data_IF_778927667278
#
_entry.id   IF_778927667278
#
_cell.length_a   1.000
_cell.length_b   1.000
_cell.length_c   1.000
_cell.angle_alpha   90.00
_cell.angle_beta   90.00
_cell.angle_gamma   90.00
#
_symmetry.space_group_name_H-M   'P 1'
#
loop_
_entity.id
_entity.type
_entity.pdbx_description
1 polymer ?
#
# COMPACT_ATOMS: atom_id res chain seq x y z
N UNK A 1 -16.39 44.68 25.46
CA UNK A 1 -16.63 44.69 24.04
C UNK A 1 -15.32 44.19 23.26
N UNK A 2 -15.64 42.89 22.39
CA UNK A 2 -14.39 42.68 21.37
C UNK A 2 -13.06 42.35 21.70
N UNK A 3 -12.22 41.53 22.08
CA UNK A 3 -12.53 40.33 20.74
C UNK A 3 -11.45 39.44 20.40
N UNK A 4 -11.57 38.14 20.73
CA UNK A 4 -10.26 36.99 19.65
C UNK A 4 -9.38 37.70 19.11
N UNK A 5 -7.72 37.42 20.14
CA UNK A 5 -7.00 36.37 19.21
C UNK A 5 -6.96 35.05 19.34
N UNK A 6 -6.36 34.43 17.83
CA UNK A 6 -5.47 32.88 17.85
C UNK A 6 -6.34 31.83 17.32
N UNK A 7 -6.59 31.97 16.30
CA UNK A 7 -7.10 30.19 15.94
C UNK A 7 -6.78 30.67 14.36
N UNK A 8 -5.24 30.56 13.81
CA UNK A 8 -5.18 30.09 12.83
C UNK A 8 -4.28 29.17 12.53
N UNK A 9 -5.26 28.11 12.30
CA UNK A 9 -4.82 26.57 11.74
C UNK A 9 -4.45 26.80 10.64
N UNK A 10 -2.98 25.93 9.97
CA UNK A 10 -2.34 26.08 8.79
C UNK A 10 -3.34 25.95 7.37
N UNK A 11 -3.53 26.68 6.64
CA UNK A 11 -4.12 26.17 5.27
C UNK A 11 -3.62 25.68 4.61
N UNK A 12 -2.42 25.15 5.14
CA UNK A 12 -1.61 24.46 3.75
C UNK A 12 -1.87 22.72 4.27
N UNK A 13 -1.84 22.49 5.26
CA UNK A 13 -2.13 21.03 5.95
C UNK A 13 -3.72 20.39 5.25
N UNK A 14 -4.54 21.40 5.54
CA UNK A 14 -6.12 20.57 5.05
C UNK A 14 -6.05 20.52 3.29
N UNK A 15 -5.03 21.06 2.12
CA UNK A 15 -5.37 20.77 0.98
C UNK A 15 -4.17 19.50 0.70
N UNK A 16 -3.15 19.58 1.29
CA UNK A 16 -2.20 18.66 0.99
C UNK A 16 -2.81 17.38 1.14
N UNK A 17 -3.79 17.57 2.18
CA UNK A 17 -5.04 15.67 2.49
C UNK A 17 -5.98 15.73 1.63
N UNK A 18 -6.63 17.06 0.87
CA UNK A 18 -7.44 17.13 -0.39
C UNK A 18 -7.01 15.97 -1.12
N UNK A 19 -5.66 16.45 -1.70
CA UNK A 19 -4.83 16.52 -2.81
C UNK A 19 -4.88 14.52 -2.83
N UNK A 20 -4.04 14.29 -1.38
CA UNK A 20 -4.18 12.67 -1.38
C UNK A 20 -5.26 12.10 -1.37
N UNK A 21 -6.34 12.35 -1.24
CA UNK A 21 -7.63 12.11 -1.43
C UNK A 21 -8.29 11.70 -2.89
N UNK A 22 -7.55 12.70 -3.48
CA UNK A 22 -7.91 12.96 -5.10
C UNK A 22 -7.13 12.10 -5.89
N UNK A 23 -6.03 11.47 -5.18
CA UNK A 23 -4.97 11.14 -5.74
C UNK A 23 -5.42 9.10 -5.71
N UNK A 24 -5.61 9.12 -4.42
CA UNK A 24 -5.92 7.62 -4.29
C UNK A 24 -7.69 6.90 -4.79
N UNK A 25 -8.04 8.26 -4.74
CA UNK A 25 -10.06 7.97 -6.08
C UNK A 25 -9.56 7.78 -7.25
N UNK A 26 -8.35 8.57 -7.94
CA UNK A 26 -8.03 8.33 -9.30
C UNK A 26 -7.38 7.27 -9.22
N UNK A 27 -6.22 6.62 -8.85
CA UNK A 27 -5.89 5.63 -8.19
C UNK A 27 -6.86 4.14 -8.72
N UNK A 28 -7.76 3.82 -8.26
CA UNK A 28 -8.58 2.87 -7.98
C UNK A 28 -8.87 3.01 -9.14
N UNK A 29 -9.97 4.07 -9.75
CA UNK A 29 -10.45 4.83 -11.12
C UNK A 29 -9.48 4.39 -12.04
N UNK A 30 -8.35 4.11 -11.98
CA UNK A 30 -7.32 3.77 -13.24
C UNK A 30 -7.01 2.08 -12.82
N UNK A 31 -7.09 1.67 -11.97
CA UNK A 31 -7.41 0.16 -12.16
C UNK A 31 -8.67 -0.52 -12.74
N UNK A 32 -9.88 0.00 -12.13
CA UNK A 32 -10.69 -0.44 -12.91
C UNK A 32 -10.87 -0.30 -14.27
N UNK A 33 -10.38 1.17 -14.55
CA UNK A 33 -10.37 1.57 -16.48
C UNK A 33 -9.54 0.31 -16.93
N UNK A 34 -8.48 -0.11 -16.17
CA UNK A 34 -7.13 -0.79 -16.93
C UNK A 34 -7.89 -2.35 -16.64
N UNK A 35 -8.63 -2.88 -15.97
CA UNK A 35 -9.21 -4.09 -16.11
C UNK A 35 -10.60 -3.99 -17.09
N UNK A 36 -11.09 -2.61 -17.21
CA UNK A 36 -12.18 -3.20 -17.90
C UNK A 36 -11.66 -2.86 -19.62
N UNK A 37 -10.57 -2.00 -19.80
CA UNK A 37 -9.79 -1.80 -21.04
C UNK A 37 -9.26 -3.32 -21.46
N UNK A 38 -8.49 -4.28 -20.41
CA UNK A 38 -8.28 -5.54 -20.63
C UNK A 38 -9.17 -6.63 -20.75
N UNK A 39 -10.40 -6.58 -20.08
CA UNK A 39 -11.26 -7.08 -20.38
C UNK A 39 -11.99 -7.06 -22.12
N UNK A 40 -12.13 -5.69 -22.49
CA UNK A 40 -12.47 -5.71 -23.78
C UNK A 40 -11.68 -5.90 -25.01
N UNK A 41 -9.98 -5.79 -24.55
CA UNK A 41 -9.05 -6.28 -25.48
C UNK A 41 -9.14 -7.67 -25.60
N UNK A 42 -9.32 -8.57 -24.77
CA UNK A 42 -9.97 -10.37 -24.74
C UNK A 42 -11.03 -10.33 -25.59
N UNK A 43 -11.94 -10.11 -25.22
CA UNK A 43 -13.37 -9.68 -26.20
C UNK A 43 -12.94 -9.61 -27.71
N UNK A 44 -12.47 -8.65 -27.93
CA UNK A 44 -11.83 -8.09 -29.48
C UNK A 44 -11.07 -8.88 -29.94
N UNK A 45 -10.08 -9.54 -28.98
CA UNK A 45 -9.21 -10.49 -29.72
C UNK A 45 -10.00 -12.01 -30.10
N UNK A 46 -10.60 -12.02 -29.22
CA UNK A 46 -11.56 -13.39 -29.26
C UNK A 46 -12.61 -13.04 -30.44
N UNK A 47 -13.08 -12.26 -30.87
CA UNK A 47 -13.91 -11.92 -31.76
C UNK A 47 -13.30 -11.76 -33.21
N UNK A 48 -11.90 -10.97 -33.27
CA UNK A 48 -11.13 -10.71 -34.24
C UNK A 48 -10.34 -12.23 -34.76
N UNK A 49 -9.99 -13.04 -33.57
CA UNK A 49 -9.40 -14.27 -34.30
C UNK A 49 -11.24 -15.34 -34.54
N UNK A 50 -12.15 -15.09 -34.18
CA UNK A 50 -12.96 -16.37 -34.70
C UNK A 50 -13.69 -15.86 -36.34
N UNK A 51 -13.75 -14.78 -36.51
CA UNK A 51 -13.99 -13.89 -37.78
C UNK A 51 -12.98 -14.26 -38.62
N UNK A 52 -12.10 -13.89 -38.27
CA UNK A 52 -10.81 -14.41 -39.30
C UNK A 52 -11.13 -16.15 -39.49
N UNK A 53 -10.75 -16.91 -38.47
CA UNK A 53 -10.83 -17.97 -38.80
C UNK A 53 -11.99 -18.81 -39.51
N UNK A 54 -13.23 -18.33 -39.74
CA UNK A 54 -14.40 -17.82 -40.53
C UNK A 54 -13.86 -17.65 -41.47
N UNK A 55 -13.37 -16.48 -42.66
CA UNK A 55 -13.27 -16.12 -43.48
C UNK A 55 -12.43 -16.93 -44.31
N UNK A 56 -10.91 -17.68 -43.33
CA UNK A 56 -10.09 -17.82 -43.98
C UNK A 56 -10.79 -19.75 -43.87
N UNK A 57 -11.25 -20.12 -43.46
CA UNK A 57 -12.55 -21.29 -43.66
C UNK A 57 -12.82 -21.49 -45.00
N UNK A 58 -13.68 -20.62 -45.27
CA UNK A 58 -14.71 -20.05 -46.41
C UNK A 58 -14.05 -19.84 -47.45
N UNK A 59 -12.65 -19.24 -47.75
CA UNK A 59 -11.87 -19.21 -48.87
C UNK A 59 -10.37 -20.42 -48.95
N UNK A 60 -10.66 -21.38 -47.83
CA UNK A 60 -9.96 -22.68 -48.50
C UNK A 60 -10.99 -23.90 -48.91
N UNK A 61 -12.09 -23.48 -48.33
CA UNK A 61 -13.17 -24.44 -48.65
C UNK A 61 -13.32 -24.25 -50.74
N UNK A 62 -13.41 -22.85 -51.14
CA UNK A 62 -13.49 -22.35 -52.32
C UNK A 62 -12.52 -22.79 -53.36
N UNK A 63 -11.15 -22.65 -52.45
CA UNK A 63 -9.89 -23.00 -53.16
C UNK A 63 -9.84 -24.49 -53.54
N UNK A 64 -9.73 -25.16 -52.29
CA UNK A 64 -10.01 -26.57 -52.59
C UNK A 64 -11.17 -26.91 -53.71
N UNK A 65 -12.44 -26.85 -53.76
CA UNK A 65 -13.42 -26.80 -54.70
C UNK A 65 -13.17 -26.10 -56.13
N UNK A 66 -12.17 -25.18 -56.45
CA UNK A 66 -11.74 -24.61 -57.47
C UNK A 66 -11.14 -25.51 -58.27
N UNK A 67 -9.68 -26.73 -57.32
CA UNK A 67 -8.91 -27.51 -57.65
C UNK A 67 -9.45 -28.81 -57.73
N UNK A 68 -10.50 -29.32 -57.15
CA UNK A 68 -11.57 -30.16 -57.65
C UNK A 68 -11.89 -30.16 -59.25
N UNK A 69 -12.41 -28.86 -59.49
CA UNK A 69 -13.42 -28.99 -61.08
C UNK A 69 -11.78 -29.11 -62.02
N UNK A 70 -10.64 -28.51 -61.84
CA UNK A 70 -10.31 -28.33 -62.58
C UNK A 70 -9.37 -29.83 -63.07
N UNK A 71 -9.32 -30.44 -62.15
CA UNK A 71 -8.98 -31.88 -61.56
C UNK A 71 -10.13 -33.02 -62.57
N UNK A 72 -11.34 -32.11 -62.30
CA UNK A 72 -12.99 -32.78 -62.93
C UNK A 72 -12.64 -32.41 -64.87
N UNK A 73 -12.82 -31.10 -64.86
CA UNK A 73 -11.69 -30.88 -66.19
C UNK A 73 -10.77 -31.72 -67.31
N UNK A 74 -10.14 -31.46 -66.69
CA UNK A 74 -8.85 -32.30 -66.80
C UNK A 74 -8.88 -33.99 -67.28
N UNK A 75 -9.44 -34.31 -66.35
CA UNK A 75 -10.14 -35.73 -66.22
C UNK A 75 -10.98 -36.18 -67.30
N UNK A 76 -12.33 -34.89 -67.45
CA UNK A 76 -13.05 -35.04 -68.46
C UNK A 76 -12.75 -35.39 -69.97
N UNK A 77 -11.80 -34.16 -70.01
CA UNK A 77 -10.70 -33.79 -71.67
C UNK A 77 -9.99 -35.61 -72.01
N UNK A 78 -9.39 -36.08 -70.33
CA UNK A 78 -8.39 -37.15 -71.20
C UNK A 78 -9.44 -38.53 -71.54
N UNK A 79 -10.19 -38.62 -70.75
CA UNK A 79 -11.49 -39.88 -71.26
C UNK A 79 -12.18 -39.84 -72.15
N UNK A 80 -12.15 -38.25 -72.42
CA UNK A 80 -13.18 -38.39 -73.73
C UNK A 80 -11.99 -38.43 -74.99
N UNK A 81 -10.91 -37.72 -74.80
CA UNK A 81 -9.63 -38.32 -75.35
C UNK A 81 -9.65 -39.66 -75.90
N UNK A 82 -9.21 -40.62 -75.17
CA UNK A 82 -8.69 -42.01 -74.69
C UNK A 82 -10.84 -42.96 -75.06
N UNK A 83 -11.82 -42.21 -75.02
CA UNK A 83 -13.04 -42.84 -75.79
C UNK A 83 -12.64 -42.40 -77.02
N UNK A 84 -12.68 -41.44 -77.50
CA UNK A 84 -12.64 -41.18 -79.16
C UNK A 84 -11.56 -41.82 -79.70
N UNK A 85 -10.86 -42.18 -79.41
CA UNK A 85 -9.30 -42.81 -79.95
C UNK A 85 -9.58 -44.48 -79.78
N UNK A 86 -10.19 -44.76 -78.83
CA UNK A 86 -10.86 -46.08 -78.83
C UNK A 86 -12.26 -46.81 -80.14
N UNK A 87 -12.63 -45.65 -80.12
CA UNK A 87 -13.91 -45.64 -81.21
C UNK A 87 -13.08 -45.08 -82.53
N UNK A 88 -11.86 -44.76 -83.04
CA UNK A 88 -11.66 -44.52 -84.15
C UNK A 88 -10.40 -45.43 -84.53
N UNK A 89 -10.28 -46.05 -83.77
CA UNK A 89 -9.47 -47.59 -83.98
C UNK A 89 -9.95 -48.83 -84.23
N UNK A 90 -11.03 -48.65 -83.11
CA UNK A 90 -11.33 -50.54 -83.52
C UNK A 90 -13.04 -50.18 -84.32
N UNK A 91 -13.66 -49.26 -84.02
CA UNK A 91 -15.25 -48.82 -84.89
C UNK A 91 -16.23 -49.25 -83.67
N UNK A 92 -15.60 -50.00 -82.60
CA UNK A 92 -16.89 -50.33 -81.65
C UNK A 92 -17.49 -49.28 -81.01
N UNK A 93 -18.83 -48.98 -81.09
CA UNK A 93 -19.31 -47.98 -80.28
C UNK A 93 -19.42 -47.94 -78.91
N UNK A 94 -18.90 -49.20 -78.28
CA UNK A 94 -18.76 -49.36 -76.65
C UNK A 94 -17.38 -48.30 -76.72
N UNK A 95 -16.25 -48.15 -76.86
CA UNK A 95 -15.55 -46.91 -76.88
C UNK A 95 -15.93 -45.72 -76.74
N UNK A 96 -17.13 -45.12 -77.02
CA UNK A 96 -17.46 -43.69 -76.59
C UNK A 96 -17.73 -43.92 -75.32
N UNK A 97 -18.51 -44.47 -74.87
CA UNK A 97 -18.86 -44.76 -73.54
C UNK A 97 -18.06 -43.37 -72.56
N UNK A 98 -16.92 -43.19 -72.17
CA UNK A 98 -16.05 -42.36 -71.61
C UNK A 98 -16.14 -40.95 -72.48
N UNK A 99 -16.19 -40.79 -73.87
CA UNK A 99 -16.31 -39.76 -74.45
C UNK A 99 -17.96 -39.08 -74.26
N UNK A 100 -18.64 -39.49 -74.30
CA UNK A 100 -20.31 -39.45 -74.31
C UNK A 100 -20.44 -38.74 -72.88
N UNK A 101 -20.13 -39.30 -71.79
CA UNK A 101 -19.87 -39.08 -70.30
C UNK A 101 -19.48 -38.19 -69.87
N UNK A 102 -18.01 -37.76 -70.84
CA UNK A 102 -17.32 -36.46 -71.01
C UNK A 102 -17.59 -35.32 -71.49
N UNK A 103 -18.39 -35.69 -72.08
CA UNK A 103 -19.49 -34.12 -73.38
C UNK A 103 -20.55 -33.74 -72.06
N UNK A 104 -21.27 -34.62 -71.49
CA UNK A 104 -21.97 -33.97 -70.61
C UNK A 104 -21.51 -33.75 -69.22
N UNK A 105 -20.34 -34.16 -68.68
CA UNK A 105 -20.15 -33.25 -67.96
C UNK A 105 -18.96 -32.00 -67.64
N UNK A 106 -18.35 -32.23 -68.87
CA UNK A 106 -17.20 -30.99 -69.02
C UNK A 106 -18.15 -29.22 -68.50
N UNK A 107 -19.36 -29.19 -69.85
CA UNK A 107 -19.68 -27.80 -69.60
C UNK A 107 -20.33 -27.40 -67.88
N UNK A 108 -21.13 -27.97 -67.54
CA UNK A 108 -21.32 -28.04 -66.05
C UNK A 108 -20.31 -27.69 -65.30
N UNK A 109 -19.21 -28.33 -65.36
CA UNK A 109 -17.60 -28.31 -64.77
C UNK A 109 -17.18 -26.96 -65.03
N UNK A 110 -17.11 -26.74 -66.23
CA UNK A 110 -16.58 -24.71 -66.52
C UNK A 110 -17.37 -24.05 -65.69
N UNK A 111 -18.47 -24.45 -65.79
CA UNK A 111 -19.52 -23.21 -65.51
C UNK A 111 -19.37 -23.24 -63.92
N UNK A 112 -19.84 -24.49 -62.88
CA UNK A 112 -18.84 -24.10 -61.65
C UNK A 112 -17.28 -23.60 -61.58
N UNK A 113 -16.53 -23.77 -62.38
CA UNK A 113 -15.45 -23.53 -62.10
C UNK A 113 -15.35 -21.70 -62.58
N UNK A 114 -15.85 -21.53 -63.63
CA UNK A 114 -16.26 -19.78 -63.07
C UNK A 114 -16.67 -19.22 -62.31
N UNK A 115 -17.99 -19.83 -61.53
CA UNK A 115 -19.08 -19.41 -60.84
C UNK A 115 -17.81 -19.51 -59.38
N UNK A 116 -17.15 -20.36 -59.00
CA UNK A 116 -16.34 -20.55 -57.93
C UNK A 116 -15.03 -19.29 -58.18
N UNK A 117 -14.19 -18.94 -59.39
CA UNK A 117 -13.72 -18.11 -59.11
C UNK A 117 -14.48 -16.30 -59.51
N UNK A 118 -15.22 -15.97 -60.33
CA UNK A 118 -15.60 -15.02 -60.45
C UNK A 118 -15.63 -14.05 -59.08
N UNK A 119 -15.67 -14.21 -57.86
CA UNK A 119 -16.11 -13.50 -56.65
C UNK A 119 -14.64 -12.82 -56.32
N UNK A 120 -13.79 -13.17 -56.65
CA UNK A 120 -12.07 -13.16 -56.36
C UNK A 120 -10.81 -13.15 -57.08
N UNK A 121 -11.91 -13.93 -58.76
CA UNK A 121 -9.80 -14.07 -59.85
C UNK A 121 -9.35 -13.27 -59.81
N UNK A 122 -7.95 -13.34 -59.94
CA UNK A 122 -7.07 -12.26 -60.13
C UNK A 122 -6.98 -12.08 -61.91
N UNK A 123 -6.70 -10.94 -62.36
CA UNK A 123 -6.60 -11.06 -63.94
C UNK A 123 -6.02 -11.99 -64.67
N UNK A 124 -5.26 -12.46 -64.10
CA UNK A 124 -4.02 -13.85 -64.32
C UNK A 124 -5.00 -15.33 -64.35
N UNK A 125 -5.47 -15.01 -63.65
CA UNK A 125 -6.65 -16.76 -63.29
C UNK A 125 -7.94 -16.53 -63.90
N UNK A 126 -8.50 -14.75 -64.50
CA UNK A 126 -9.20 -14.72 -65.50
C UNK A 126 -9.09 -15.11 -66.73
N UNK A 127 -7.63 -14.88 -67.24
CA UNK A 127 -7.03 -15.17 -68.32
C UNK A 127 -6.87 -16.88 -68.69
N UNK A 128 -6.31 -17.23 -67.61
CA UNK A 128 -6.39 -18.59 -67.84
C UNK A 128 -7.39 -19.44 -67.82
N UNK A 129 -8.64 -19.21 -66.79
CA UNK A 129 -9.98 -19.99 -67.50
C UNK A 129 -10.42 -19.68 -68.37
N UNK A 130 -10.59 -18.53 -69.60
CA UNK A 130 -10.92 -18.15 -70.35
C UNK A 130 -10.31 -19.42 -71.67
N UNK A 131 -8.89 -18.92 -71.48
CA UNK A 131 -8.20 -19.97 -72.03
C UNK A 131 -8.43 -21.65 -71.72
N UNK A 132 -8.72 -22.15 -70.40
CA UNK A 132 -8.89 -23.12 -70.66
C UNK A 132 -10.73 -23.64 -70.89
N UNK A 133 -10.76 -22.77 -70.98
CA UNK A 133 -12.87 -22.90 -71.23
C UNK A 133 -12.49 -23.02 -72.93
N UNK A 134 -11.75 -22.41 -73.37
CA UNK A 134 -12.14 -21.72 -75.02
C UNK A 134 -10.67 -22.93 -75.98
N UNK A 135 -10.22 -23.78 -75.20
CA UNK A 135 -9.06 -24.97 -75.64
C UNK A 135 -10.01 -25.82 -75.28
N UNK A 136 -10.97 -25.88 -74.50
CA UNK A 136 -12.36 -27.30 -74.28
C UNK A 136 -12.86 -27.21 -74.82
N UNK A 137 -13.75 -26.28 -75.39
CA UNK A 137 -14.64 -26.12 -76.10
C UNK A 137 -13.58 -26.58 -77.28
N UNK A 138 -13.29 -25.90 -78.39
CA UNK A 138 -12.23 -26.21 -79.49
C UNK A 138 -11.94 -27.55 -79.52
N UNK A 139 -11.15 -28.34 -78.37
CA UNK A 139 -11.38 -29.95 -78.04
C UNK A 139 -12.45 -31.12 -78.40
N UNK A 140 -13.48 -30.27 -77.77
CA UNK A 140 -14.69 -31.22 -77.68
C UNK A 140 -15.25 -31.25 -79.49
N UNK A 141 -14.96 -29.53 -79.90
CA UNK A 141 -15.26 -29.66 -80.94
C UNK A 141 -14.87 -30.71 -81.78
N UNK A 142 -13.53 -30.28 -81.70
CA UNK A 142 -13.07 -31.26 -83.10
C UNK A 142 -13.12 -32.94 -82.65
N UNK A 143 -12.96 -33.10 -81.08
CA UNK A 143 -13.74 -34.42 -81.45
C UNK A 143 -15.00 -34.99 -81.89
N UNK A 144 -16.22 -34.39 -81.61
CA UNK A 144 -17.51 -34.12 -82.01
C UNK A 144 -17.23 -34.34 -83.59
N UNK A 145 -16.23 -33.56 -84.39
CA UNK A 145 -16.23 -33.86 -85.50
C UNK A 145 -15.93 -35.10 -86.14
N UNK A 146 -14.47 -35.41 -85.84
CA UNK A 146 -13.89 -36.71 -85.99
C UNK A 146 -14.85 -38.32 -85.37
N UNK A 147 -15.86 -37.78 -84.85
CA UNK A 147 -16.98 -39.10 -84.14
C UNK A 147 -17.91 -39.20 -85.47
N UNK A 148 -18.48 -37.63 -85.69
CA UNK A 148 -19.18 -37.56 -86.95
C UNK A 148 -18.99 -37.73 -88.39
N UNK A 149 -17.43 -37.44 -88.49
CA UNK A 149 -17.05 -38.12 -89.96
C UNK A 149 -16.91 -39.73 -90.08
N UNK A 150 -16.54 -40.29 -88.89
CA UNK A 150 -16.75 -42.28 -88.68
C UNK A 150 -18.41 -42.06 -89.08
N UNK A 151 -19.06 -42.16 -88.38
CA UNK A 151 -20.33 -42.03 -88.34
C UNK A 151 -20.56 -41.89 -89.77
N UNK A 152 -20.62 -41.33 -90.52
CA UNK A 152 -20.97 -40.65 -92.11
C UNK A 152 -19.87 -41.46 -93.08
N UNK A 153 -19.31 -42.62 -92.61
CA UNK A 153 -18.50 -43.61 -93.26
C UNK A 153 -16.87 -42.79 -93.66
N UNK A 154 -16.95 -41.88 -93.56
CA UNK A 154 -15.69 -40.87 -93.47
C UNK A 154 -14.40 -41.28 -92.41
N UNK A 155 -13.78 -42.06 -92.24
CA UNK A 155 -13.11 -42.72 -91.53
C UNK A 155 -11.63 -42.38 -91.75
N UNK A 156 -11.06 -41.94 -93.22
CA UNK A 156 -9.39 -41.77 -93.64
C UNK A 156 -9.64 -40.33 -93.37
N UNK A 157 -10.65 -39.40 -93.21
CA UNK A 157 -10.72 -37.79 -92.77
C UNK A 157 -10.63 -37.74 -91.48
N UNK A 158 -11.42 -38.66 -90.38
CA UNK A 158 -11.32 -38.91 -89.56
C UNK A 158 -9.70 -38.79 -88.45
N UNK A 159 -9.37 -39.94 -89.44
CA UNK A 159 -7.77 -40.33 -88.84
C UNK A 159 -7.19 -39.56 -89.25
N UNK A 160 -6.95 -38.79 -90.84
CA UNK A 160 -5.87 -37.62 -90.94
C UNK A 160 -6.43 -36.52 -90.03
N UNK A 161 -7.76 -36.11 -89.57
CA UNK A 161 -7.83 -34.93 -88.38
C UNK A 161 -7.38 -35.37 -87.12
N UNK A 162 -7.67 -36.41 -86.51
CA UNK A 162 -6.97 -37.06 -85.51
C UNK A 162 -5.57 -36.63 -85.13
N UNK A 163 -4.88 -37.00 -86.76
CA UNK A 163 -3.09 -37.47 -86.62
C UNK A 163 -2.42 -36.22 -87.45
N UNK A 164 -3.14 -34.58 -87.25
CA UNK A 164 -3.39 -33.64 -86.90
C UNK A 164 -1.95 -32.65 -86.12
N UNK A 165 -1.23 -32.22 -85.90
CA UNK A 165 -0.16 -31.81 -84.95
C UNK A 165 -1.26 -30.40 -84.25
N UNK A 166 -2.25 -30.05 -84.77
CA UNK A 166 -3.64 -29.14 -84.23
C UNK A 166 -4.27 -29.27 -83.08
N UNK A 167 -4.64 -30.72 -83.00
CA UNK A 167 -5.32 -31.34 -82.02
C UNK A 167 -3.95 -31.97 -80.71
N UNK A 168 -3.24 -32.24 -81.00
CA UNK A 168 -2.09 -32.25 -79.75
C UNK A 168 -1.27 -30.95 -79.64
N UNK A 169 -1.27 -29.85 -79.85
CA UNK A 169 -0.68 -28.77 -79.80
C UNK A 169 -1.98 -27.87 -78.86
N UNK A 170 -3.60 -27.89 -79.26
CA UNK A 170 -4.60 -27.39 -77.90
C UNK A 170 -4.39 -28.38 -77.15
N UNK A 171 -4.01 -29.84 -76.92
CA UNK A 171 -4.15 -30.50 -75.39
C UNK A 171 -3.16 -29.80 -74.63
N UNK A 172 -1.68 -30.05 -75.09
CA UNK A 172 -0.85 -29.40 -75.03
C UNK A 172 -0.92 -28.38 -74.24
N UNK A 173 -1.86 -27.07 -74.78
CA UNK A 173 -1.51 -25.54 -74.09
C UNK A 173 -2.95 -25.76 -73.19
N UNK A 174 -3.70 -26.88 -73.52
CA UNK A 174 -5.03 -27.03 -72.26
C UNK A 174 -4.22 -27.17 -70.87
N UNK A 175 -3.74 -28.37 -70.65
CA UNK A 175 -2.96 -28.81 -69.97
C UNK A 175 -1.79 -27.94 -69.16
N UNK A 176 -1.32 -26.88 -70.24
CA UNK A 176 -0.31 -26.14 -69.86
C UNK A 176 -1.21 -25.20 -68.87
N UNK A 177 -2.01 -24.66 -69.87
CA UNK A 177 -3.11 -23.74 -68.89
C UNK A 177 -4.22 -23.91 -67.24
N UNK A 178 -4.20 -25.10 -67.88
CA UNK A 178 -4.86 -26.23 -66.69
C UNK A 178 -3.78 -26.16 -64.78
N UNK A 179 -2.60 -26.84 -65.16
CA UNK A 179 -1.48 -26.51 -64.23
C UNK A 179 -1.17 -25.79 -64.32
N UNK A 180 -1.32 -24.33 -64.43
CA UNK A 180 -1.22 -22.87 -64.58
C UNK A 180 -1.72 -22.77 -63.24
N UNK A 181 -3.28 -22.92 -63.58
CA UNK A 181 -4.07 -22.13 -62.61
C UNK A 181 -4.09 -23.20 -61.68
N UNK A 182 -4.06 -24.36 -61.37
CA UNK A 182 -3.80 -25.47 -60.50
C UNK A 182 -2.32 -25.01 -59.72
N UNK A 183 -1.59 -24.21 -60.36
CA UNK A 183 0.05 -23.86 -59.47
C UNK A 183 -0.51 -22.61 -58.73
N UNK A 184 -1.25 -22.15 -59.40
CA UNK A 184 -1.62 -20.13 -58.31
C UNK A 184 -2.65 -21.28 -57.31
N UNK A 185 -3.37 -21.70 -57.55
CA UNK A 185 -4.18 -21.63 -56.44
C UNK A 185 -3.78 -22.92 -55.15
N UNK A 186 -2.77 -23.58 -55.78
CA UNK A 186 -1.95 -24.48 -54.52
C UNK A 186 -1.10 -23.58 -53.81
N UNK A 187 -0.53 -22.84 -54.71
CA UNK A 187 0.63 -21.44 -53.88
C UNK A 187 -0.24 -20.73 -52.96
N UNK A 188 -1.44 -20.05 -53.53
CA UNK A 188 -2.27 -19.55 -52.57
C UNK A 188 -2.68 -20.32 -51.18
N UNK A 189 -2.96 -21.38 -51.55
CA UNK A 189 -3.60 -22.49 -50.61
C UNK A 189 -2.16 -22.50 -49.59
N UNK A 190 -1.41 -22.62 -49.82
CA UNK A 190 -0.02 -22.91 -49.30
C UNK A 190 -0.06 -21.89 -48.29
N UNK A 191 0.19 -20.95 -49.10
CA UNK A 191 0.28 -19.33 -48.36
C UNK A 191 -1.17 -18.69 -47.46
N UNK A 192 -2.20 -19.13 -47.34
CA UNK A 192 -2.98 -19.04 -46.48
C UNK A 192 -2.94 -19.94 -45.20
N UNK A 193 -2.67 -21.08 -45.72
CA UNK A 193 -2.45 -22.18 -44.43
C UNK A 193 -1.35 -21.81 -43.62
N UNK A 194 0.32 -21.31 -44.00
CA UNK A 194 1.34 -20.85 -43.31
C UNK A 194 0.80 -19.40 -42.59
N UNK A 195 -0.06 -18.55 -43.36
CA UNK A 195 -0.49 -17.57 -42.21
C UNK A 195 -1.43 -17.72 -41.37
N UNK A 196 -1.87 -18.82 -41.66
CA UNK A 196 -3.05 -18.91 -40.10
C UNK A 196 -2.39 -19.45 -39.00
N UNK A 197 -1.13 -20.46 -39.23
CA UNK A 197 -0.73 -20.88 -38.26
C UNK A 197 0.30 -19.89 -37.62
N UNK A 198 0.91 -18.77 -37.81
CA UNK A 198 1.47 -17.75 -37.58
C UNK A 198 0.77 -17.01 -36.83
N UNK A 199 -0.64 -16.52 -37.38
CA UNK A 199 -1.42 -16.07 -36.98
C UNK A 199 -2.10 -16.85 -35.22
N UNK A 200 -2.08 -17.69 -35.64
CA UNK A 200 -2.71 -19.23 -34.05
C UNK A 200 -1.57 -18.67 -33.39
N UNK A 201 -0.28 -19.07 -33.67
CA UNK A 201 1.05 -18.83 -32.76
C UNK A 201 1.21 -17.05 -32.10
N UNK A 202 0.15 -15.87 -32.35
CA UNK A 202 0.42 -14.46 -31.70
C UNK A 202 -0.55 -14.66 -30.93
N UNK A 203 -1.88 -15.41 -31.31
CA UNK A 203 -3.17 -15.59 -30.18
C UNK A 203 -2.45 -15.70 -28.80
N UNK A 204 -2.19 -16.92 -28.67
CA UNK A 204 -1.40 -17.20 -27.13
C UNK A 204 -1.00 -16.09 -26.45
N UNK A 205 0.18 -15.25 -26.74
CA UNK A 205 1.05 -14.56 -25.91
C UNK A 205 0.55 -13.62 -25.63
N UNK A 206 -0.82 -12.94 -26.71
CA UNK A 206 -1.36 -12.04 -26.29
C UNK A 206 -2.25 -12.15 -25.48
N UNK A 207 -3.45 -13.00 -25.35
CA UNK A 207 -4.02 -13.76 -24.52
C UNK A 207 -3.37 -13.70 -22.91
N UNK A 208 -1.98 -13.99 -23.31
CA UNK A 208 -0.92 -14.20 -21.70
C UNK A 208 -0.46 -12.90 -21.30
N UNK A 209 -0.49 -11.95 -22.38
CA UNK A 209 -0.75 -10.23 -21.82
C UNK A 209 -1.15 -9.99 -21.22
N UNK A 210 -2.89 -10.00 -21.60
CA UNK A 210 -3.79 -9.67 -20.86
C UNK A 210 -4.59 -10.14 -19.92
N UNK A 211 -4.43 -11.34 -19.97
CA UNK A 211 -4.01 -12.23 -18.00
C UNK A 211 -3.30 -11.64 -17.62
N UNK A 212 -2.09 -11.48 -17.47
CA UNK A 212 -1.32 -10.66 -16.84
C UNK A 212 -1.53 -9.13 -16.46
N UNK A 213 -2.04 -8.86 -17.43
CA UNK A 213 -2.49 -6.85 -16.99
C UNK A 213 -3.41 -7.32 -16.09
N UNK A 214 -4.42 -8.08 -16.10
CA UNK A 214 -5.67 -8.29 -15.25
C UNK A 214 -5.32 -8.43 -14.08
N UNK A 215 -4.22 -10.07 -14.31
CA UNK A 215 -3.62 -9.72 -12.53
C UNK A 215 -3.40 -9.29 -11.94
N UNK A 216 -2.34 -8.01 -12.62
CA UNK A 216 -1.32 -7.46 -12.24
C UNK A 216 -2.83 -6.06 -11.46
N UNK A 217 -3.16 -5.64 -12.55
CA UNK A 217 -4.60 -4.78 -12.24
C UNK A 217 -5.18 -5.20 -10.85
N UNK A 218 -5.53 -6.55 -10.70
CA UNK A 218 -6.20 -6.74 -9.49
C UNK A 218 -5.33 -6.47 -8.47
N UNK A 219 -4.40 -7.26 -8.72
CA UNK A 219 -3.43 -7.20 -7.32
C UNK A 219 -3.06 -5.77 -6.55
N UNK A 220 -2.46 -4.94 -7.93
CA UNK A 220 -2.72 -3.47 -7.39
C UNK A 220 -4.12 -2.97 -6.77
N UNK A 221 -4.85 -3.28 -7.50
CA UNK A 221 -6.33 -2.56 -6.55
C UNK A 221 -6.54 -3.35 -5.36
N UNK A 222 -6.25 -4.52 -4.75
CA UNK A 222 -6.15 -5.46 -3.46
C UNK A 222 -4.95 -4.63 -2.66
N UNK A 223 -3.86 -4.04 -3.20
CA UNK A 223 -3.00 -3.39 -2.28
C UNK A 223 -3.44 -2.16 -1.94
N UNK A 224 -4.26 -1.27 -2.83
CA UNK A 224 -4.81 0.20 -2.60
C UNK A 224 -5.82 0.04 -1.41
N UNK A 225 -6.58 -0.65 -2.03
CA UNK A 225 -7.50 -1.06 -1.19
C UNK A 225 -7.13 -1.65 0.51
N UNK A 226 -6.59 -2.54 0.34
CA UNK A 226 -5.89 -2.90 1.87
C UNK A 226 -4.86 -1.88 2.39
N UNK A 227 -3.95 -0.78 1.82
CA UNK A 227 -3.26 0.23 2.42
C UNK A 227 -4.50 1.32 2.72
N UNK A 228 -5.60 1.49 2.05
CA UNK A 228 -6.18 2.52 2.78
C UNK A 228 -6.96 2.17 3.89
N UNK A 229 -7.37 0.93 4.00
CA UNK A 229 -8.38 0.25 4.99
C UNK A 229 -7.36 0.26 6.30
N UNK A 230 -6.54 -0.28 6.23
CA UNK A 230 -4.75 -0.51 7.27
C UNK A 230 -5.02 1.38 7.95
N UNK A 231 -4.94 2.24 7.28
CA UNK A 231 -4.45 3.59 7.80
C UNK A 231 -6.15 4.37 8.26
N UNK A 232 -7.21 3.78 7.93
CA UNK A 232 -8.49 4.39 8.56
C UNK A 232 -8.53 3.78 10.18
N UNK A 233 -8.17 2.31 10.06
CA UNK A 233 -7.91 1.57 11.61
C UNK A 233 -7.47 1.70 12.19
N UNK A 234 -6.22 2.44 11.68
CA UNK A 234 -4.74 2.56 12.83
C UNK A 234 -5.33 4.40 13.73
N UNK A 235 -5.69 5.38 12.65
CA UNK A 235 -6.61 6.21 12.93
C UNK A 235 -7.67 6.30 13.59
N UNK A 236 -8.15 5.31 13.70
CA UNK A 236 -9.40 5.67 14.69
C UNK A 236 -9.08 4.83 16.10
N UNK A 237 -7.94 4.08 16.04
CA UNK A 237 -7.13 3.60 17.51
C UNK A 237 -6.51 4.77 17.56
N UNK A 238 -6.56 5.63 16.97
CA UNK A 238 -4.98 6.60 17.68
C UNK A 238 -5.93 7.27 18.23
N UNK A 239 -7.17 8.02 17.66
CA UNK A 239 -8.36 9.07 18.89
C UNK A 239 -8.62 8.34 19.73
N UNK A 240 -9.09 7.12 19.84
CA UNK A 240 -9.98 6.36 21.60
C UNK A 240 -8.77 6.07 22.72
N UNK A 241 -7.23 6.33 21.60
CA UNK A 241 -6.08 6.15 22.92
C UNK A 241 -6.11 7.67 23.61
N UNK A 242 -6.04 8.78 22.27
CA UNK A 242 -6.20 10.25 22.70
C UNK A 242 -7.47 10.15 23.67
N UNK A 243 -8.07 10.20 23.38
CA UNK A 243 -9.81 11.00 24.27
C UNK A 243 -9.17 10.01 25.58
N UNK A 244 -9.36 8.94 25.84
CA UNK A 244 -8.57 8.02 26.88
C UNK A 244 -7.67 8.59 27.64
N UNK A 245 -6.41 9.10 27.02
CA UNK A 245 -5.59 10.11 28.09
C UNK A 245 -5.84 11.22 28.44
N UNK A 246 -6.75 11.85 27.57
CA UNK A 246 -7.09 13.07 27.67
C UNK A 246 -8.22 13.25 28.82
N UNK A 247 -8.70 12.10 28.82
CA UNK A 247 -9.73 12.10 30.28
C UNK A 247 -8.86 11.81 31.38
N UNK A 248 -8.49 10.86 31.85
CA UNK A 248 -7.30 10.28 32.50
C UNK A 248 -6.57 11.75 33.25
N UNK A 249 -6.24 12.72 32.78
CA UNK A 249 -5.30 13.92 32.61
C UNK A 249 -5.68 14.80 33.19
N UNK A 250 -7.79 14.94 33.07
CA UNK A 250 -8.85 15.58 33.72
C UNK A 250 -8.75 14.67 35.10
N UNK A 251 -8.93 13.79 35.01
CA UNK A 251 -9.24 13.03 36.29
C UNK A 251 -8.01 13.25 37.54
N UNK A 252 -7.11 13.26 37.01
CA UNK A 252 -5.67 13.43 37.59
C UNK A 252 -5.43 14.97 38.31
N UNK A 253 -6.15 15.79 37.69
CA UNK A 253 -6.06 17.11 37.87
C UNK A 253 -7.24 17.92 39.28
N UNK A 254 -8.35 16.72 38.97
CA UNK A 254 -9.46 17.21 39.91
C UNK A 254 -9.10 16.25 40.93
N UNK A 255 -8.42 14.94 41.28
CA UNK A 255 -7.93 14.91 42.53
C UNK A 255 -7.31 15.07 43.37
N UNK A 256 -6.30 15.90 42.28
CA UNK A 256 -4.93 16.77 42.84
C UNK A 256 -5.76 18.29 43.90
N UNK A 257 -6.62 18.59 42.88
CA UNK A 257 -7.75 19.62 43.27
C UNK A 257 -8.61 19.62 44.96
N UNK A 258 -8.94 18.26 44.64
CA UNK A 258 -9.80 17.73 46.03
C UNK A 258 -8.74 16.88 47.05
N UNK A 259 -8.00 16.76 46.54
CA UNK A 259 -6.84 16.95 47.77
C UNK A 259 -6.12 18.03 48.78
N UNK A 260 -6.22 18.99 47.96
CA UNK A 260 -5.70 20.18 48.07
C UNK A 260 -6.84 20.77 49.02
N UNK A 261 -8.18 21.01 48.82
CA UNK A 261 -9.75 21.14 49.96
C UNK A 261 -9.35 20.27 50.90
N UNK A 262 -9.12 18.68 50.79
CA UNK A 262 -9.09 18.39 52.19
C UNK A 262 -7.92 18.54 53.18
N UNK A 263 -7.15 19.18 52.52
CA UNK A 263 -5.77 19.49 53.38
C UNK A 263 -6.45 21.43 53.85
N UNK A 264 -7.24 21.65 53.45
CA UNK A 264 -7.85 23.11 53.40
C UNK A 264 -8.82 22.75 54.64
N UNK A 265 -9.74 22.06 54.60
CA UNK A 265 -10.38 21.18 55.88
C UNK A 265 -9.69 20.84 57.14
N UNK A 266 -9.08 20.15 56.73
CA UNK A 266 -8.23 19.50 58.02
C UNK A 266 -7.47 20.90 58.78
N UNK A 267 -6.74 21.83 58.20
CA UNK A 267 -5.94 23.14 58.66
C UNK A 267 -7.33 23.77 59.00
N UNK A 268 -8.62 23.87 58.80
CA UNK A 268 -9.53 25.01 59.70
C UNK A 268 -10.22 23.78 61.23
N UNK A 269 -10.26 22.28 60.59
CA UNK A 269 -10.97 21.58 61.89
C UNK A 269 -9.49 22.15 62.92
N UNK A 270 -8.53 22.13 62.95
CA UNK A 270 -6.95 21.94 63.86
C UNK A 270 -7.33 23.54 64.41
N UNK A 271 -7.36 24.38 63.44
CA UNK A 271 -7.49 25.70 64.30
C UNK A 271 -8.84 25.93 65.06
N UNK A 272 -9.57 25.59 64.58
CA UNK A 272 -11.09 25.72 65.51
C UNK A 272 -11.00 25.09 66.65
N UNK A 273 -10.37 23.64 66.83
CA UNK A 273 -10.28 23.13 67.81
C UNK A 273 -9.46 23.74 69.01
N UNK A 274 -8.39 24.62 68.76
CA UNK A 274 -7.56 25.35 69.56
C UNK A 274 -8.59 26.82 69.74
N UNK A 275 -9.37 26.87 69.40
CA UNK A 275 -9.77 28.99 69.39
C UNK A 275 -10.23 29.48 70.93
N UNK A 276 -10.80 28.09 71.43
CA UNK A 276 -11.63 28.48 72.64
C UNK A 276 -10.47 28.00 74.12
N UNK A 277 -9.27 27.80 73.77
CA UNK A 277 -8.13 27.00 74.62
C UNK A 277 -6.94 27.84 74.51
N UNK A 278 -6.61 29.03 75.64
CA UNK A 278 -4.94 29.56 75.08
C UNK A 278 -4.09 28.59 74.91
N UNK A 279 -4.12 28.14 76.33
CA UNK A 279 -3.21 26.85 76.42
C UNK A 279 -3.04 25.97 75.11
N UNK A 280 -3.99 25.45 74.08
CA UNK A 280 -3.64 25.03 73.33
C UNK A 280 -3.29 25.33 71.83
N UNK A 281 -3.01 26.43 71.63
CA UNK A 281 -2.98 27.35 70.66
C UNK A 281 -1.47 27.14 69.94
N UNK A 282 -0.32 26.92 70.74
CA UNK A 282 0.61 27.25 70.16
C UNK A 282 0.67 25.42 70.06
N UNK A 283 -0.03 24.27 70.14
CA UNK A 283 0.07 22.89 69.58
C UNK A 283 -0.55 22.99 68.20
N UNK A 284 -1.81 23.81 68.05
CA UNK A 284 -2.26 23.56 66.96
C UNK A 284 -1.97 24.79 65.78
N UNK A 285 -0.64 25.61 66.03
CA UNK A 285 -0.06 26.12 65.17
C UNK A 285 0.67 25.24 64.47
N UNK A 286 1.68 24.46 65.44
CA UNK A 286 2.64 23.43 65.32
C UNK A 286 2.22 22.52 64.27
N UNK A 287 0.89 22.15 64.18
CA UNK A 287 -0.18 21.13 63.93
C UNK A 287 -0.18 21.24 62.11
N UNK A 288 -0.86 22.89 62.63
CA UNK A 288 -0.71 23.42 60.97
C UNK A 288 0.16 23.75 60.02
N UNK A 289 2.00 24.14 60.66
CA UNK A 289 2.83 24.66 59.62
C UNK A 289 3.02 23.02 59.36
N UNK A 290 3.12 21.89 60.03
CA UNK A 290 3.14 20.26 59.48
C UNK A 290 2.50 19.90 58.47
N UNK A 291 1.18 20.49 58.37
CA UNK A 291 0.09 20.22 57.49
C UNK A 291 0.54 21.16 56.12
N UNK A 292 0.81 22.00 56.28
CA UNK A 292 1.31 23.24 55.13
C UNK A 292 2.83 22.19 54.54
N UNK A 293 3.37 21.69 55.46
CA UNK A 293 4.69 21.12 54.72
C UNK A 293 4.74 19.90 54.13
N UNK A 294 3.61 19.33 54.79
CA UNK A 294 2.79 17.97 53.43
C UNK A 294 1.80 18.57 52.20
N UNK A 295 1.62 19.24 52.38
CA UNK A 295 0.70 19.78 51.02
C UNK A 295 1.70 20.32 50.19
N UNK A 296 2.64 20.83 50.58
CA UNK A 296 4.03 21.81 49.73
C UNK A 296 4.90 20.25 49.07
N UNK A 297 5.14 19.25 49.74
CA UNK A 297 5.85 18.23 49.55
C UNK A 297 4.85 17.26 48.94
N UNK A 298 2.99 17.31 48.86
CA UNK A 298 2.54 16.76 47.78
C UNK A 298 2.18 17.41 46.33
N UNK A 299 2.22 18.38 46.29
CA UNK A 299 2.37 19.48 45.27
C UNK A 299 3.71 19.09 43.97
N UNK A 300 4.47 19.02 44.88
CA UNK A 300 6.47 18.64 43.85
C UNK A 300 6.37 17.24 43.47
N UNK A 301 5.25 16.23 44.23
CA UNK A 301 5.63 14.82 44.14
C UNK A 301 4.32 14.91 42.52
N UNK A 302 3.00 15.18 42.71
CA UNK A 302 2.38 15.60 40.70
C UNK A 302 2.79 16.25 40.44
N UNK A 303 3.94 17.22 40.19
CA UNK A 303 4.36 17.85 39.48
C UNK A 303 5.55 17.69 38.30
N UNK A 304 5.55 16.25 38.45
CA UNK A 304 6.63 15.34 37.93
C UNK A 304 5.87 14.00 37.02
N UNK A 305 5.62 14.37 35.51
CA UNK A 305 4.92 13.44 34.45
C UNK A 305 4.74 12.33 34.73
N UNK A 306 5.77 11.56 35.53
CA UNK A 306 6.29 10.29 35.50
C UNK A 306 5.84 9.23 36.50
N UNK A 307 5.74 9.90 37.70
CA UNK A 307 5.58 9.08 38.72
C UNK A 307 6.93 8.65 39.89
N UNK A 308 7.75 9.14 38.74
CA UNK A 308 9.09 8.31 39.50
C UNK A 308 9.68 8.67 40.32
N UNK A 309 9.28 10.13 41.19
CA UNK A 309 10.25 10.99 42.16
C UNK A 309 9.76 12.68 42.28
N UNK A 310 10.62 13.20 42.91
CA UNK A 310 10.62 15.27 42.93
C UNK A 310 12.16 15.29 42.49
N UNK A 311 12.52 16.21 41.78
CA UNK A 311 13.64 16.83 41.74
C UNK A 311 13.98 17.91 43.15
N UNK A 312 15.31 17.48 43.52
CA UNK A 312 15.35 18.05 45.31
C UNK A 312 15.45 19.39 45.13
N UNK A 313 15.76 20.10 44.07
CA UNK A 313 16.15 21.46 44.17
C UNK A 313 14.51 22.22 44.18
N UNK A 314 13.76 21.58 43.60
CA UNK A 314 12.12 22.00 43.38
C UNK A 314 11.89 21.64 44.45
N UNK A 315 12.17 20.67 45.55
CA UNK A 315 10.98 20.51 46.39
C UNK A 315 12.34 21.79 47.67
N UNK A 316 13.54 22.00 47.82
CA UNK A 316 14.15 23.02 48.20
C UNK A 316 13.18 24.53 48.02
N UNK A 317 13.22 24.69 47.07
CA UNK A 317 12.84 25.69 46.39
C UNK A 317 11.46 26.35 46.91
N UNK A 318 10.55 25.00 47.06
CA UNK A 318 9.10 24.95 47.74
C UNK A 318 8.94 25.44 48.91
N UNK A 319 9.77 25.09 49.90
CA UNK A 319 10.23 25.49 50.91
C UNK A 319 10.73 26.90 51.62
N UNK A 320 11.29 27.08 50.84
CA UNK A 320 11.90 28.54 51.28
C UNK A 320 10.97 29.68 50.49
N UNK A 321 10.46 29.39 49.39
CA UNK A 321 10.00 30.06 48.82
C UNK A 321 8.31 31.18 49.32
N UNK A 322 7.96 30.72 49.93
CA UNK A 322 7.11 31.00 51.03
C UNK A 322 7.52 32.83 51.54
N UNK A 323 8.75 32.61 52.25
CA UNK A 323 9.50 33.47 52.76
C UNK A 323 10.59 34.86 52.59
N UNK A 324 10.73 34.41 51.28
CA UNK A 324 11.37 35.22 50.22
C UNK A 324 11.14 36.24 49.98
N UNK A 325 12.43 36.98 49.86
CA UNK A 325 11.81 38.59 49.91
C UNK A 325 13.39 39.51 49.05
N UNK A 326 13.31 41.27 49.25
CA UNK A 326 14.34 41.74 48.91
C UNK A 326 14.99 41.42 50.47
N UNK A 327 15.14 41.33 51.15
CA UNK A 327 15.76 41.09 52.64
C UNK A 327 16.12 39.70 53.01
N UNK A 328 15.62 38.48 52.58
CA UNK A 328 15.54 37.29 52.35
C UNK A 328 15.78 36.57 51.28
N UNK A 329 17.51 36.41 51.50
CA UNK A 329 17.66 35.76 49.61
C UNK A 329 18.28 34.50 50.11
N UNK A 330 18.27 33.24 49.38
CA UNK A 330 18.76 32.08 49.56
C UNK A 330 19.78 31.62 48.06
N UNK A 331 21.04 31.11 48.46
CA UNK A 331 21.99 30.85 47.71
C UNK A 331 21.40 28.98 47.53
N UNK A 332 21.42 28.70 46.29
CA UNK A 332 21.25 27.43 46.08
C UNK A 332 21.92 26.99 44.69
N UNK A 333 22.79 25.73 44.83
CA UNK A 333 23.75 24.89 44.28
C UNK A 333 24.22 23.67 44.42
N UNK A 334 24.09 23.06 43.54
CA UNK A 334 24.34 21.46 43.02
C UNK A 334 23.44 20.89 41.87
N UNK A 335 23.57 19.69 41.73
CA UNK A 335 23.32 19.01 40.39
C UNK A 335 21.78 18.17 40.51
N UNK A 336 21.23 18.43 39.28
CA UNK A 336 20.27 17.67 39.20
C UNK A 336 19.64 16.65 39.64
N UNK A 337 19.22 15.99 41.00
CA UNK A 337 19.18 14.55 41.71
C UNK A 337 17.51 14.54 41.64
N UNK A 338 16.95 13.63 40.99
CA UNK A 338 15.55 13.21 41.30
C UNK A 338 15.63 12.39 42.73
N UNK A 339 14.66 12.61 43.28
CA UNK A 339 14.28 12.05 44.89
C UNK A 339 13.31 10.88 44.36
N UNK A 340 13.23 9.37 44.87
CA UNK A 340 12.24 8.84 45.13
C UNK A 340 11.02 9.28 45.98
N UNK A 341 9.60 9.08 45.08
CA UNK A 341 8.42 9.82 45.93
C UNK A 341 8.70 9.10 47.57
N UNK A 342 8.84 8.65 48.15
CA UNK A 342 9.38 8.39 49.86
C UNK A 342 9.67 9.08 50.26
N UNK A 343 11.03 9.49 49.80
CA UNK A 343 11.94 10.38 50.12
C UNK A 343 11.73 11.60 50.20
N UNK A 344 10.75 12.31 49.67
CA UNK A 344 9.59 13.72 49.49
C UNK A 344 9.33 14.42 50.47
N UNK A 345 8.28 13.67 50.94
CA UNK A 345 7.39 14.07 52.18
C UNK A 345 8.81 14.64 53.48
N UNK A 346 9.40 13.45 53.98
CA UNK A 346 10.50 13.13 55.18
C UNK A 346 11.16 14.43 55.15
N UNK A 347 12.22 14.53 53.80
CA UNK A 347 12.65 15.71 53.86
C UNK A 347 12.18 16.76 53.59
N UNK A 348 10.83 17.47 52.77
CA UNK A 348 10.33 18.28 52.86
C UNK A 348 10.04 18.84 54.20
N UNK A 349 9.64 18.08 54.97
CA UNK A 349 9.04 18.39 56.85
C UNK A 349 10.80 18.49 56.99
N UNK A 350 11.47 18.15 56.71
CA UNK A 350 12.97 18.40 57.63
C UNK A 350 13.33 20.18 57.14
N UNK A 351 13.28 20.25 55.59
CA UNK A 351 13.22 21.51 54.99
C UNK A 351 12.05 22.33 55.29
N UNK A 352 11.51 22.12 55.79
CA UNK A 352 10.31 23.14 56.25
C UNK A 352 10.54 23.84 57.83
N UNK A 353 10.76 22.82 58.61
CA UNK A 353 11.89 23.03 59.65
C UNK A 353 12.82 23.68 60.04
N UNK A 354 13.97 23.44 58.88
CA UNK A 354 15.40 24.44 58.81
C UNK A 354 14.58 26.12 58.53
N UNK A 355 13.30 26.08 57.62
CA UNK A 355 13.20 27.04 57.03
C UNK A 355 12.41 28.10 58.10
N UNK A 356 11.55 27.39 59.13
CA UNK A 356 10.63 28.46 59.61
C UNK A 356 11.55 28.73 61.03
N UNK A 357 12.96 27.89 61.48
CA UNK A 357 13.94 27.98 62.26
C UNK A 357 14.62 29.23 61.73
N UNK A 358 15.53 29.66 60.64
CA UNK A 358 15.87 30.31 59.93
C UNK A 358 15.24 31.95 59.96
N UNK A 359 14.17 32.11 59.80
CA UNK A 359 13.00 32.81 59.78
C UNK A 359 12.61 32.92 61.40
N UNK A 360 12.53 32.54 62.59
CA UNK A 360 12.18 32.41 63.96
C UNK A 360 13.30 33.16 64.42
N UNK A 361 14.32 32.30 64.52
CA UNK A 361 15.51 32.59 65.30
C UNK A 361 16.84 32.60 64.91
N UNK A 362 16.82 31.92 62.96
CA UNK A 362 18.27 31.83 62.21
C UNK A 362 18.59 33.13 61.79
N UNK A 363 18.91 33.21 60.45
CA UNK A 363 19.85 33.78 59.57
C UNK A 363 18.91 35.01 59.41
N UNK A 364 17.41 35.04 58.97
CA UNK A 364 16.65 35.96 58.11
C UNK A 364 15.89 36.71 59.09
N UNK A 365 15.95 36.02 60.46
CA UNK A 365 15.62 37.22 61.64
C UNK A 365 16.63 38.12 62.13
N UNK A 366 18.23 37.59 62.23
CA UNK A 366 19.25 38.91 62.29
C UNK A 366 19.47 39.41 61.24
N UNK A 367 19.26 39.41 59.98
CA UNK A 367 19.69 40.38 58.31
C UNK A 367 21.22 39.06 58.33
N UNK A 368 21.32 38.05 58.73
CA UNK A 368 22.04 37.38 57.88
C UNK A 368 21.56 36.58 56.20
N UNK A 369 22.52 35.54 55.97
CA UNK A 369 22.18 34.74 54.87
C UNK A 369 21.77 33.15 54.88
N UNK A 370 21.44 32.65 53.62
CA UNK A 370 21.18 31.61 53.77
C UNK A 370 21.91 30.77 52.57
N UNK A 371 22.33 29.93 52.50
CA UNK A 371 22.81 29.14 51.72
C UNK A 371 22.89 27.65 51.96
N UNK A 372 22.09 26.64 50.37
CA UNK A 372 21.93 25.15 50.49
C UNK A 372 22.70 25.17 48.90
N UNK A 373 24.01 23.53 49.66
CA UNK A 373 24.24 23.39 48.29
C UNK A 373 24.13 21.84 48.49
N UNK A 374 24.00 20.92 47.70
CA UNK A 374 23.93 19.44 47.93
C UNK A 374 24.89 18.95 46.26
N UNK A 375 25.23 17.53 46.65
CA UNK A 375 26.57 16.57 45.81
C UNK A 375 25.93 15.32 45.75
N UNK A 376 26.72 14.43 44.91
CA UNK A 376 26.36 13.24 45.14
C UNK A 376 27.69 12.44 45.36
N UNK A 377 27.41 11.93 46.04
CA UNK A 377 29.38 10.46 46.87
C UNK A 377 28.74 9.50 47.21
N UNK A 378 29.38 8.64 46.60
CA UNK A 378 29.16 7.20 46.98
C UNK A 378 27.66 6.99 46.96
N UNK A 379 26.85 6.76 46.26
CA UNK A 379 25.10 6.46 45.94
C UNK A 379 24.36 7.80 46.85
N UNK A 380 24.91 8.00 47.84
CA UNK A 380 24.27 9.52 48.45
C UNK A 380 24.17 10.37 48.44
N UNK A 381 23.14 11.49 48.24
CA UNK A 381 22.49 12.92 47.82
C UNK A 381 23.07 13.40 49.79
N UNK A 382 24.18 14.22 49.67
CA UNK A 382 24.67 14.85 50.40
C UNK A 382 24.25 16.34 50.63
N UNK A 383 23.65 17.06 51.74
CA UNK A 383 23.03 18.13 51.47
C UNK A 383 23.11 18.96 52.57
N UNK A 384 23.98 20.09 52.52
CA UNK A 384 24.72 20.97 53.46
C UNK A 384 23.65 22.50 53.47
N UNK A 385 22.89 22.53 54.56
CA UNK A 385 21.87 23.63 54.95
C UNK A 385 22.95 24.53 55.59
N UNK A 386 23.63 25.52 55.52
CA UNK A 386 24.22 26.76 56.16
C UNK A 386 23.66 28.09 56.06
N UNK A 387 23.42 28.77 57.53
CA UNK A 387 22.59 29.99 57.99
C UNK A 387 24.35 30.49 58.27
N UNK A 388 24.35 31.79 57.91
CA UNK A 388 25.44 32.67 58.11
C UNK A 388 24.80 34.08 58.91
N UNK A 389 25.00 33.95 60.56
CA UNK A 389 24.53 34.92 61.48
C UNK A 389 25.42 35.44 62.85
N UNK A 390 25.46 36.42 63.65
CA UNK A 390 26.13 36.20 64.58
C UNK A 390 25.57 35.37 65.41
N UNK A 391 25.78 33.97 65.73
CA UNK A 391 25.19 33.29 66.85
C UNK A 391 26.25 33.28 68.40
N UNK A 392 25.81 32.20 68.73
CA UNK A 392 26.43 31.63 69.88
C UNK A 392 26.85 30.51 69.86
N UNK A 393 27.98 29.75 70.40
CA UNK A 393 28.51 28.23 69.95
C UNK A 393 27.49 27.29 70.82
N UNK A 394 27.08 28.02 72.05
CA UNK A 394 26.17 27.43 72.97
C UNK A 394 25.23 26.36 72.14
N UNK A 395 24.31 25.31 72.37
CA UNK A 395 23.53 24.76 71.70
C UNK A 395 22.08 24.73 72.79
N UNK A 396 21.21 25.11 72.19
CA UNK A 396 19.78 25.73 73.06
C UNK A 396 19.41 24.23 73.80
N UNK A 397 19.35 24.72 75.67
CA UNK A 397 19.42 23.76 76.57
C UNK A 397 17.49 23.00 76.27
N UNK A 398 16.62 23.66 75.50
CA UNK A 398 15.59 23.16 75.26
C UNK A 398 15.85 21.99 74.15
N UNK A 399 16.08 20.90 74.14
CA UNK A 399 15.87 19.69 72.88
C UNK A 399 14.73 19.29 72.69
N UNK A 400 13.50 20.29 71.60
CA UNK A 400 12.83 20.49 71.54
C UNK A 400 11.90 19.75 70.62
N UNK A 401 10.79 19.55 69.70
CA UNK A 401 9.81 19.06 69.01
C UNK A 401 11.04 18.90 67.76
N UNK A 402 11.35 19.60 66.57
CA UNK A 402 12.42 20.12 66.53
C UNK A 402 13.56 18.83 65.89
N UNK A 403 14.20 18.87 66.88
CA UNK A 403 15.08 17.89 66.83
C UNK A 403 14.52 15.59 66.99
N UNK A 404 13.06 15.75 67.40
CA UNK A 404 12.87 14.57 67.40
C UNK A 404 12.13 14.42 66.02
N UNK A 405 11.90 15.34 65.43
CA UNK A 405 11.22 15.59 64.17
C UNK A 405 12.62 14.85 62.94
N UNK A 406 13.59 15.44 63.19
CA UNK A 406 14.77 15.43 62.18
C UNK A 406 15.02 13.98 62.65
N UNK A 407 14.81 13.42 63.99
CA UNK A 407 15.35 11.63 64.10
C UNK A 407 14.39 10.89 63.33
N UNK A 408 13.40 10.97 63.54
CA UNK A 408 12.21 10.90 62.65
C UNK A 408 12.83 10.68 61.06
N UNK A 409 12.65 11.81 60.38
CA UNK A 409 13.14 11.47 59.16
C UNK A 409 14.37 11.32 59.00
N UNK A 410 14.81 11.12 59.12
CA UNK A 410 16.53 11.05 59.05
C UNK A 410 16.22 9.43 59.25
N UNK A 411 15.44 8.29 60.01
CA UNK A 411 14.89 7.09 59.95
C UNK A 411 14.18 6.64 58.88
N UNK A 412 13.62 7.55 58.26
CA UNK A 412 12.48 7.29 57.15
C UNK A 412 13.12 7.49 56.08
N UNK A 413 14.24 8.33 56.16
CA UNK A 413 15.51 8.65 54.82
C UNK A 413 16.24 7.34 54.71
N UNK A 414 16.34 6.67 55.58
CA UNK A 414 17.57 6.26 55.76
C UNK A 414 18.87 6.63 55.51
N UNK A 415 19.33 7.86 56.19
CA UNK A 415 20.17 8.42 56.22
C UNK A 415 20.37 9.20 57.40
N UNK A 416 21.62 10.26 57.67
CA UNK A 416 22.00 10.89 58.58
C UNK A 416 21.49 12.30 58.81
N UNK A 417 21.57 13.34 59.61
CA UNK A 417 20.91 14.87 59.47
C UNK A 417 21.50 15.05 61.02
N UNK A 418 22.58 15.92 60.36
CA UNK A 418 23.41 16.06 62.06
C UNK A 418 23.41 17.76 62.07
N UNK A 419 23.32 18.48 62.90
CA UNK A 419 23.60 19.56 63.29
C UNK A 419 24.35 20.14 64.45
N UNK A 420 24.93 21.15 63.97
CA UNK A 420 26.08 22.03 64.47
C UNK A 420 25.95 23.72 64.27
N UNK A 421 25.92 23.89 65.77
CA UNK A 421 25.69 25.04 65.83
C UNK A 421 26.80 26.06 66.25
N UNK A 422 27.46 27.12 65.56
CA UNK A 422 28.85 27.84 65.56
C UNK A 422 28.64 29.07 65.33
N UNK A 423 30.13 30.09 66.02
CA UNK A 423 29.57 31.42 66.41
C UNK A 423 29.80 32.24 64.75
N UNK A 424 29.26 31.39 63.59
CA UNK A 424 29.38 32.12 62.38
C UNK A 424 27.78 31.70 61.98
N UNK A 425 26.84 30.93 62.87
CA UNK A 425 25.86 30.41 62.75
C UNK A 425 25.45 29.31 62.35
N UNK A 426 24.46 28.42 62.05
CA UNK A 426 23.67 26.98 61.73
C UNK A 426 24.16 26.40 60.52
N UNK A 427 24.92 25.33 60.50
CA UNK A 427 25.63 24.48 60.04
C UNK A 427 24.43 23.02 60.12
N UNK A 428 23.97 22.21 59.23
CA UNK A 428 23.17 21.37 59.35
C UNK A 428 23.46 20.39 57.89
N UNK A 429 23.52 19.61 58.37
CA UNK A 429 24.55 18.40 57.40
C UNK A 429 23.41 16.78 56.89
N UNK A 430 22.75 16.31 55.77
CA UNK A 430 22.23 15.64 55.93
C UNK A 430 22.62 14.53 54.35
N UNK A 431 22.53 13.47 55.08
CA UNK A 431 23.22 12.05 54.15
C UNK A 431 22.07 11.40 54.01
N UNK A 432 21.46 11.27 52.30
CA UNK A 432 19.95 10.00 52.17
C UNK A 432 20.29 9.75 50.71
N UNK A 433 20.38 8.11 50.49
CA UNK A 433 20.24 7.48 49.71
C UNK A 433 20.20 7.54 48.23
N UNK A 434 20.43 7.56 47.06
CA UNK A 434 19.42 8.32 45.68
C UNK A 434 18.80 6.93 44.77
N UNK A 435 19.07 5.75 45.71
CA UNK A 435 18.39 4.89 44.81
C UNK A 435 17.51 3.79 45.65
N UNK A 436 16.66 3.27 45.40
CA UNK A 436 15.49 2.54 46.21
C UNK A 436 15.86 1.18 46.61
N UNK A 437 17.18 0.77 46.57
CA UNK A 437 17.86 -0.59 46.79
C UNK A 437 17.42 -1.00 48.32
N UNK A 438 16.65 -2.05 48.21
CA UNK A 438 16.55 -2.90 49.55
C UNK A 438 17.48 -3.87 49.15
N UNK A 439 18.37 -3.85 50.62
CA UNK A 439 19.63 -4.70 50.52
C UNK A 439 18.67 -5.96 50.87
N UNK A 440 18.27 -7.28 49.90
CA UNK A 440 17.12 -8.11 50.48
C UNK A 440 17.65 -8.87 51.57
N UNK A 441 17.11 -8.93 52.78
CA UNK A 441 17.85 -9.33 54.10
C UNK A 441 17.35 -10.98 54.12
#
# INVERSE_FOLDING_TARGET
MAGAMSAAGTPAKSRASGLRRAYAHAATLAVFALVAASLLGVVLLIYRTVEAERTQRDRVAQMSAVLAELVSVNRAVLNAETGQRGYLLTLDRRYLGPYLAAREQYGPALSRLDKLLEPVASPRQRHLLAQVENLTNSKFGEMADSVSMVERGALLDARTSMLSDEGMEVMVRLRAAIRELEMIEQEQLAAATRDAAEAEGRVLPLLGALLAMLLLALGLGYRLVGRTARAEAEAAQASVVAEARDRADLLARELNHRVKNLFAVILAIVRMSAKDTPEAQPVAERIAERIHALVASHEVTQGSASGEGARLRTLVESTVRPYLSSERQVALDGPDIVLPARQVTPLGLVLHELTTNAVKYGCWSSGGDLAVSWWVEDGMASIDWREHFPGTDEEPERTGFGSLLMTSAARQLRGTIERRFTGAGVAVSMRIPITDEHPVA
#
